data_IF_743107183023
#
_entry.id   IF_743107183023
#
_cell.length_a   1.000
_cell.length_b   1.000
_cell.length_c   1.000
_cell.angle_alpha   90.00
_cell.angle_beta   90.00
_cell.angle_gamma   90.00
#
_symmetry.space_group_name_H-M   'P 1'
#
loop_
_entity.id
_entity.type
_entity.pdbx_description
1 polymer ?
#
# COMPACT_ATOMS: atom_id res chain seq x y z
N UNK A 1 -4.72 -5.83 -8.54
CA UNK A 1 -3.55 -6.22 -7.90
C UNK A 1 -3.49 -6.05 -6.79
N UNK A 2 -2.65 -7.51 -6.08
CA UNK A 2 -2.66 -7.16 -4.35
C UNK A 2 -2.12 -6.25 -4.22
N UNK A 3 -2.11 -5.27 -3.15
CA UNK A 3 -0.71 -3.90 -3.01
C UNK A 3 -0.68 -4.10 -0.97
N UNK A 4 0.34 -4.50 -0.78
CA UNK A 4 0.77 -4.28 0.68
C UNK A 4 0.93 -2.85 1.08
N UNK A 5 0.06 -2.22 2.06
CA UNK A 5 0.56 -1.18 2.45
C UNK A 5 1.03 -1.16 3.82
N UNK A 6 2.86 -0.51 3.96
CA UNK A 6 3.21 -0.51 4.66
C UNK A 6 3.40 0.89 5.49
N UNK A 7 3.95 1.44 6.67
CA UNK A 7 4.00 2.31 7.62
C UNK A 7 3.72 3.10 8.13
N UNK A 8 2.14 2.17 8.54
CA UNK A 8 0.84 2.48 9.87
C UNK A 8 1.74 2.12 11.06
N UNK A 9 1.84 2.73 11.60
CA UNK A 9 1.45 2.33 13.64
C UNK A 9 0.92 1.09 13.52
N UNK A 10 0.14 0.57 12.77
CA UNK A 10 -1.01 -0.57 13.36
C UNK A 10 -0.30 -2.23 12.63
N UNK A 11 0.74 -1.78 11.61
CA UNK A 11 1.17 -2.85 10.88
C UNK A 11 0.89 -2.69 9.39
N UNK A 12 0.21 -3.40 8.63
CA UNK A 12 0.65 -3.60 7.14
C UNK A 12 -1.27 -3.81 7.01
N UNK A 13 -1.46 -3.35 5.89
CA UNK A 13 -2.38 -3.73 5.04
C UNK A 13 -2.29 -3.91 3.65
N UNK A 14 -3.23 -5.14 3.12
CA UNK A 14 -3.67 -5.59 2.23
C UNK A 14 -4.59 -5.05 1.44
N UNK A 15 -4.60 -4.54 0.00
CA UNK A 15 -5.80 -3.83 -0.61
C UNK A 15 -5.50 -4.38 -1.92
N UNK A 16 -6.83 -4.14 -2.80
CA UNK A 16 -6.66 -4.53 -4.28
C UNK A 16 -6.89 -3.36 -4.53
N UNK A 17 -6.03 -2.89 -5.61
CA UNK A 17 -5.73 -1.61 -6.56
C UNK A 17 -6.27 -2.09 -8.23
N UNK A 18 -6.78 -1.21 -9.27
CA UNK A 18 -7.10 -1.39 -10.30
C UNK A 18 -6.04 -0.46 -10.89
N UNK A 19 -5.42 -0.01 -10.21
CA UNK A 19 -4.12 1.43 -10.48
C UNK A 19 -2.90 1.57 -9.39
N UNK A 20 -1.66 1.52 -9.73
CA UNK A 20 -0.58 1.74 -9.16
C UNK A 20 -0.81 3.09 -8.94
N UNK A 21 -0.27 3.42 -7.63
CA UNK A 21 -0.36 5.54 -7.21
C UNK A 21 1.15 5.66 -7.55
N UNK A 22 1.47 6.76 -7.71
CA UNK A 22 2.27 7.41 -7.83
C UNK A 22 3.51 7.41 -6.69
N UNK A 23 4.65 7.78 -6.14
CA UNK A 23 5.28 8.47 -5.36
C UNK A 23 5.09 10.62 -5.42
N UNK A 24 4.53 10.52 -4.48
CA UNK A 24 4.05 12.09 -4.23
C UNK A 24 2.45 11.92 -3.98
N UNK A 25 1.72 10.84 -4.52
CA UNK A 25 0.36 11.18 -4.47
C UNK A 25 -0.19 11.04 -3.31
N UNK A 26 -1.41 11.37 -2.71
CA UNK A 26 -1.99 10.84 -1.75
C UNK A 26 -2.93 9.81 -1.69
N UNK A 27 -2.72 8.90 -0.94
CA UNK A 27 -4.08 8.20 -0.64
C UNK A 27 -4.88 8.19 0.18
N UNK A 28 -6.10 7.70 0.12
CA UNK A 28 -6.60 7.58 1.59
C UNK A 28 -7.69 6.17 1.29
N UNK A 29 -7.65 5.04 2.50
CA UNK A 29 -7.81 3.69 2.48
C UNK A 29 -8.74 3.39 3.90
N UNK A 30 -10.22 3.06 3.40
CA UNK A 30 -10.96 2.56 4.58
C UNK A 30 -10.46 1.38 4.70
N UNK A 31 -10.33 0.60 5.82
CA UNK A 31 -10.68 -0.96 5.75
C UNK A 31 -11.04 -1.34 7.01
N UNK A 32 -11.97 -0.88 7.39
CA UNK A 32 -13.17 -0.86 8.68
C UNK A 32 -14.12 0.16 8.88
N UNK A 33 -15.24 0.10 9.44
CA UNK A 33 -16.46 1.10 9.58
C UNK A 33 -16.07 2.57 9.85
N UNK A 34 -15.02 2.72 11.26
CA UNK A 34 -13.94 3.63 11.94
C UNK A 34 -12.99 3.81 11.62
N UNK A 35 -12.28 2.82 10.66
CA UNK A 35 -10.89 2.37 10.61
C UNK A 35 -10.34 3.40 9.09
N UNK A 36 -9.52 4.21 9.12
CA UNK A 36 -9.07 4.97 8.11
C UNK A 36 -7.29 5.24 7.84
N UNK A 37 -6.65 5.04 6.83
CA UNK A 37 -5.21 5.34 6.71
C UNK A 37 -5.33 6.49 5.49
N UNK A 38 -4.58 7.86 5.60
CA UNK A 38 -4.48 8.67 4.56
C UNK A 38 -3.08 8.62 4.85
N UNK A 39 -2.43 8.77 3.60
CA UNK A 39 -0.83 9.19 3.71
C UNK A 39 -0.32 9.53 2.01
N UNK A 40 0.83 10.13 2.01
CA UNK A 40 1.71 10.02 0.63
C UNK A 40 2.27 9.09 0.62
N UNK A 41 2.63 8.66 -0.74
CA UNK A 41 3.26 7.58 -1.44
C UNK A 41 4.24 7.93 -0.97
N UNK A 42 5.32 6.69 -0.50
CA UNK A 42 6.85 7.55 -0.22
C UNK A 42 7.80 6.82 -1.63
N UNK A 43 7.17 5.29 -1.53
CA UNK A 43 7.65 4.83 -2.58
C UNK A 43 6.85 3.48 -3.15
N UNK A 44 7.19 2.95 -3.99
CA UNK A 44 6.38 2.21 -4.78
C UNK A 44 7.51 1.01 -5.34
N UNK A 45 7.34 -0.29 -4.52
CA UNK A 45 7.89 -1.50 -4.68
C UNK A 45 7.58 -2.50 -5.23
N UNK A 46 8.63 -3.55 -6.05
CA UNK A 46 7.48 -4.79 -6.70
C UNK A 46 8.55 -5.92 -6.07
N UNK A 47 7.83 -6.60 -5.61
CA UNK A 47 8.11 -7.84 -4.88
C UNK A 47 8.30 -8.91 -5.91
N UNK A 48 9.04 -9.73 -6.50
CA UNK A 48 8.94 -10.28 -7.77
C UNK A 48 9.78 -12.02 -7.62
N UNK A 49 9.09 -12.86 -7.41
CA UNK A 49 10.00 -14.40 -7.13
C UNK A 49 9.21 -15.39 -7.92
N UNK A 50 10.36 -15.14 -8.60
CA UNK A 50 10.15 -16.18 -10.20
C UNK A 50 9.97 -17.82 -9.30
N UNK A 51 11.28 -18.20 -8.74
CA UNK A 51 10.85 -19.57 -8.34
C UNK A 51 9.78 -20.15 -7.36
N UNK A 52 9.02 -18.89 -6.78
CA UNK A 52 7.68 -19.40 -6.09
C UNK A 52 6.45 -18.58 -6.60
N UNK A 53 6.58 -18.28 -8.40
CA UNK A 53 5.87 -17.49 -9.05
C UNK A 53 4.51 -16.80 -8.79
N UNK A 54 5.37 -15.68 -7.76
CA UNK A 54 4.87 -14.60 -6.66
C UNK A 54 5.07 -13.43 -6.96
N UNK A 55 4.10 -12.42 -7.20
CA UNK A 55 4.53 -11.11 -7.90
C UNK A 55 3.44 -9.94 -6.06
N UNK A 56 3.93 -9.25 -5.58
CA UNK A 56 3.61 -8.71 -5.02
C UNK A 56 4.28 -7.06 -5.02
N UNK A 57 2.90 -6.25 -5.39
CA UNK A 57 3.42 -4.73 -4.70
C UNK A 57 3.60 -4.11 -3.45
N UNK A 58 4.51 -3.47 -2.97
CA UNK A 58 4.10 -3.17 -1.85
C UNK A 58 5.01 -1.38 -1.75
N UNK A 59 3.61 -0.58 -1.26
CA UNK A 59 3.53 0.83 -1.15
C UNK A 59 3.78 1.00 0.36
N UNK A 60 4.66 2.24 0.14
CA UNK A 60 5.39 2.72 1.69
C UNK A 60 4.53 3.96 1.46
N UNK A 61 3.86 4.73 2.97
CA UNK A 61 3.19 5.53 2.72
C UNK A 61 3.68 6.55 4.35
N UNK A 62 3.61 7.93 4.06
CA UNK A 62 3.64 8.21 5.47
C UNK A 62 2.36 9.28 5.74
N UNK A 63 2.37 8.81 6.23
CA UNK A 63 0.56 9.56 7.46
C UNK A 63 0.99 11.17 7.20
N UNK A 64 -0.28 11.53 6.85
CA UNK A 64 -0.88 12.64 7.07
C UNK A 64 -1.93 12.89 7.69
N UNK A 65 -1.70 13.37 9.14
CA UNK A 65 -2.51 13.19 9.80
C UNK A 65 -3.37 15.01 9.75
#
# INVERSE_FOLDING_TARGET
>A
MRVEIEGLQQGAIEVELQLLPRVGEVLKVMYGADAEVKGEVTAVEHYINQHANEHKVILSIRPVF
#
